data_IF_757823594687
#
_entry.id   IF_757823594687
#
_cell.length_a   1.000
_cell.length_b   1.000
_cell.length_c   1.000
_cell.angle_alpha   90.00
_cell.angle_beta   90.00
_cell.angle_gamma   90.00
#
_symmetry.space_group_name_H-M   'P 1'
#
loop_
_entity.id
_entity.type
_entity.pdbx_description
1 polymer ?
#
# COMPACT_ATOMS: atom_id res chain seq x y z
N UNK A 1 -27.88 -16.83 70.67
CA UNK A 1 -27.49 -17.30 70.39
C UNK A 1 -27.85 -17.46 68.55
N UNK A 2 -27.21 -17.09 67.82
CA UNK A 2 -27.42 -17.53 66.21
C UNK A 2 -26.44 -16.87 65.60
N UNK A 3 -25.47 -17.29 64.99
CA UNK A 3 -24.52 -16.40 64.08
C UNK A 3 -24.96 -16.33 62.88
N UNK A 4 -24.79 -15.34 62.05
CA UNK A 4 -24.39 -15.30 60.16
C UNK A 4 -23.46 -14.25 59.92
N UNK A 5 -22.65 -14.02 59.66
CA UNK A 5 -21.82 -14.73 58.38
C UNK A 5 -21.66 -13.82 57.40
N UNK A 6 -20.70 -12.83 57.72
CA UNK A 6 -19.61 -11.81 56.62
C UNK A 6 -20.03 -12.32 55.29
N UNK A 7 -20.33 -11.93 54.43
CA UNK A 7 -20.31 -12.21 52.56
C UNK A 7 -19.49 -10.66 52.41
N UNK A 8 -18.20 -11.26 52.12
CA UNK A 8 -17.12 -10.76 51.60
C UNK A 8 -17.43 -10.51 49.80
N UNK A 9 -18.28 -9.47 49.36
CA UNK A 9 -18.34 -9.14 48.04
C UNK A 9 -17.33 -8.65 47.03
N UNK A 10 -16.61 -9.89 46.55
CA UNK A 10 -14.80 -9.15 45.48
C UNK A 10 -15.75 -8.71 44.59
N UNK A 11 -15.73 -7.76 44.73
CA UNK A 11 -15.38 -6.73 43.40
C UNK A 11 -14.53 -7.00 42.42
N UNK A 12 -14.48 -7.68 41.55
CA UNK A 12 -13.94 -8.04 40.79
C UNK A 12 -13.78 -6.83 39.77
N UNK A 13 -13.23 -5.90 39.46
CA UNK A 13 -13.03 -4.78 38.77
C UNK A 13 -12.34 -5.67 37.26
N UNK A 14 -13.36 -5.72 36.64
CA UNK A 14 -13.09 -6.15 34.81
C UNK A 14 -12.45 -4.51 34.33
N UNK A 15 -10.59 -4.41 34.57
CA UNK A 15 -9.91 -3.79 33.82
C UNK A 15 -10.31 -3.93 32.44
N UNK A 16 -11.67 -3.46 31.63
CA UNK A 16 -11.43 -3.53 30.17
C UNK A 16 -10.13 -3.04 29.71
N UNK A 17 -9.16 -3.78 28.92
CA UNK A 17 -7.97 -3.90 28.29
C UNK A 17 -8.82 -2.97 26.56
N UNK A 18 -8.68 -1.86 26.37
CA UNK A 18 -9.30 -0.32 25.61
C UNK A 18 -7.91 -0.80 24.38
N UNK A 19 -8.19 -1.80 23.56
CA UNK A 19 -7.37 -2.17 22.50
C UNK A 19 -7.41 -0.90 22.06
N UNK A 20 -6.32 -0.13 21.44
CA UNK A 20 -6.58 0.96 20.77
C UNK A 20 -6.33 0.52 18.87
N UNK A 21 -7.74 0.33 18.93
CA UNK A 21 -8.16 0.16 17.41
C UNK A 21 -7.94 1.21 16.79
N UNK A 22 -6.41 1.25 16.45
CA UNK A 22 -6.19 2.57 15.48
C UNK A 22 -7.04 2.48 13.99
N UNK A 23 -7.32 3.91 13.66
CA UNK A 23 -8.65 4.76 12.78
C UNK A 23 -7.83 3.93 11.29
N UNK A 24 -8.22 3.64 10.58
CA UNK A 24 -8.08 3.22 9.23
C UNK A 24 -6.87 4.39 8.83
N UNK A 25 -6.18 4.69 8.41
CA UNK A 25 -5.36 5.71 7.48
C UNK A 25 -6.46 6.95 6.19
N UNK A 26 -6.19 7.83 6.19
CA UNK A 26 -7.02 8.81 6.02
C UNK A 26 -6.97 8.52 3.92
N UNK A 27 -7.72 8.44 2.87
CA UNK A 27 -7.62 8.21 1.93
C UNK A 27 -8.32 9.47 0.80
N UNK A 28 -7.74 9.56 -0.30
CA UNK A 28 -8.00 10.53 -1.07
C UNK A 28 -8.63 10.11 -2.33
N UNK A 29 -9.39 10.90 -2.90
CA UNK A 29 -10.05 10.45 -4.24
C UNK A 29 -9.17 10.57 -5.38
N UNK A 30 -9.15 10.25 -6.36
CA UNK A 30 -8.43 10.78 -7.60
C UNK A 30 -9.28 10.52 -8.62
N UNK A 31 -8.65 11.61 -9.72
CA UNK A 31 -9.21 11.12 -11.32
C UNK A 31 -8.02 9.70 -11.75
N UNK A 32 -8.60 9.29 -11.97
CA UNK A 32 -8.77 7.77 -12.37
C UNK A 32 -7.40 7.91 -14.33
N UNK A 33 -8.73 8.96 -15.08
CA UNK A 33 -7.90 9.55 -16.19
C UNK A 33 -6.30 9.87 -16.23
N UNK A 34 -6.15 10.79 -15.09
CA UNK A 34 -4.62 11.08 -14.61
C UNK A 34 -3.30 10.70 -14.11
N UNK A 35 -4.23 9.22 -13.24
CA UNK A 35 -3.58 8.48 -12.69
C UNK A 35 -2.89 7.29 -13.45
N UNK A 36 -3.72 7.02 -14.73
CA UNK A 36 -2.80 6.25 -15.70
C UNK A 36 -2.04 6.01 -15.91
N UNK A 37 -1.07 5.34 -16.87
CA UNK A 37 0.17 5.46 -17.19
C UNK A 37 1.19 4.80 -16.11
N UNK A 38 2.37 5.22 -15.92
CA UNK A 38 4.05 4.57 -15.67
C UNK A 38 3.82 5.19 -14.33
N UNK A 39 3.91 4.32 -13.15
CA UNK A 39 4.84 4.68 -11.71
C UNK A 39 5.82 4.03 -11.59
N UNK A 40 6.73 4.65 -11.50
CA UNK A 40 8.30 4.14 -10.48
C UNK A 40 7.89 3.80 -8.73
N UNK A 41 8.07 2.86 -8.09
CA UNK A 41 8.22 2.74 -7.15
C UNK A 41 9.58 2.86 -6.92
N UNK A 42 9.48 4.00 -5.65
CA UNK A 42 10.43 4.70 -5.26
C UNK A 42 11.28 4.09 -3.87
N UNK A 43 10.24 3.68 -3.43
CA UNK A 43 10.83 2.63 -1.69
C UNK A 43 9.49 1.77 -1.38
N UNK A 44 9.62 0.82 -0.92
CA UNK A 44 8.19 0.01 -0.11
C UNK A 44 8.87 -0.36 1.07
N UNK A 45 7.73 -1.01 1.66
CA UNK A 45 7.94 -2.18 2.91
C UNK A 45 7.97 -3.31 2.71
N UNK A 46 9.04 -4.24 3.57
CA UNK A 46 9.05 -5.03 2.84
C UNK A 46 8.21 -6.24 2.65
N UNK A 47 8.05 -6.97 1.78
CA UNK A 47 6.91 -7.67 1.56
C UNK A 47 7.82 -9.38 0.73
N UNK A 48 7.49 -10.36 0.94
CA UNK A 48 7.39 -11.27 0.35
C UNK A 48 7.21 -11.54 -1.62
N UNK A 49 6.45 -11.01 -2.02
CA UNK A 49 6.22 -11.41 -3.33
C UNK A 49 7.22 -10.43 -3.68
N UNK A 50 7.87 -9.71 -3.69
CA UNK A 50 8.76 -8.55 -4.10
C UNK A 50 9.94 -8.49 -3.67
N UNK A 51 10.80 -9.39 -2.88
CA UNK A 51 11.67 -9.57 -2.41
C UNK A 51 13.05 -9.83 -3.22
N UNK A 52 12.77 -9.83 -4.28
CA UNK A 52 14.02 -10.12 -5.01
C UNK A 52 13.88 -8.74 -6.20
N UNK A 53 13.07 -7.72 -6.27
CA UNK A 53 12.73 -6.88 -7.10
C UNK A 53 13.84 -5.81 -6.13
N UNK A 54 15.02 -5.07 -7.21
CA UNK A 54 15.38 -4.11 -7.12
C UNK A 54 15.10 -2.63 -8.24
N UNK A 55 14.21 -2.46 -8.81
CA UNK A 55 13.70 -1.58 -9.71
C UNK A 55 12.47 -1.95 -10.21
N UNK A 56 11.51 -1.57 -9.23
CA UNK A 56 9.81 -1.77 -9.61
C UNK A 56 9.26 -0.55 -10.80
N UNK A 57 8.35 -1.26 -11.05
CA UNK A 57 7.17 0.13 -11.76
C UNK A 57 5.97 -0.74 -12.30
N UNK A 58 5.35 -0.05 -11.87
CA UNK A 58 3.37 -0.14 -11.96
C UNK A 58 2.99 0.87 -13.34
N UNK A 59 2.06 -0.02 -14.25
CA UNK A 59 1.56 0.41 -15.32
C UNK A 59 0.08 0.47 -15.11
N UNK A 60 -0.66 1.29 -15.58
CA UNK A 60 -2.02 1.03 -15.19
C UNK A 60 -2.84 1.82 -16.30
N UNK A 61 -3.71 1.09 -17.17
CA UNK A 61 -4.84 1.09 -17.99
C UNK A 61 -5.79 0.98 -17.39
N UNK A 62 -6.85 2.69 -18.07
CA UNK A 62 -8.14 2.06 -17.52
C UNK A 62 -9.40 1.29 -18.71
N UNK A 63 -9.82 0.56 -18.46
CA UNK A 63 -10.25 -0.62 -19.42
C UNK A 63 -12.27 0.00 -19.55
N UNK A 64 -12.96 -0.24 -20.01
CA UNK A 64 -14.42 0.00 -21.29
C UNK A 64 -15.49 0.16 -19.65
N UNK A 65 -15.12 -0.95 -19.00
CA UNK A 65 -15.78 -1.09 -17.87
C UNK A 65 -15.38 -0.72 -16.85
N UNK A 66 -14.57 0.48 -16.53
CA UNK A 66 -13.93 1.15 -15.50
C UNK A 66 -12.83 1.05 -14.54
N UNK A 67 -12.72 -0.71 -14.97
CA UNK A 67 -11.72 -1.50 -14.07
C UNK A 67 -9.87 -0.83 -14.76
N UNK A 68 -9.41 -1.05 -13.87
CA UNK A 68 -8.17 -0.54 -14.12
C UNK A 68 -7.05 -1.83 -14.08
N UNK A 69 -6.74 -2.45 -15.54
CA UNK A 69 -5.37 -3.38 -15.94
C UNK A 69 -4.07 -2.82 -15.11
N UNK A 70 -3.73 -3.85 -14.63
CA UNK A 70 -2.15 -3.63 -13.65
C UNK A 70 -1.07 -4.72 -14.49
N UNK A 71 -0.15 -3.50 -14.63
CA UNK A 71 1.07 -4.88 -14.92
C UNK A 71 2.30 -4.41 -13.86
N UNK A 72 2.88 -5.28 -13.12
CA UNK A 72 3.92 -4.97 -12.05
C UNK A 72 5.39 -5.43 -12.79
N UNK A 73 5.94 -4.81 -12.73
CA UNK A 73 7.36 -5.42 -13.39
C UNK A 73 8.24 -4.93 -12.49
N UNK A 74 9.46 -5.96 -12.43
CA UNK A 74 10.58 -5.46 -11.87
C UNK A 74 12.27 -5.59 -12.05
N UNK A 75 13.06 -5.15 -12.23
CA UNK A 75 14.53 -5.79 -13.03
C UNK A 75 14.69 -6.39 -11.26
N UNK A 76 15.11 -7.74 -11.56
CA UNK A 76 15.56 -8.54 -10.62
C UNK A 76 17.15 -8.38 -9.73
N UNK A 77 17.40 -8.41 -8.56
CA UNK A 77 18.66 -8.65 -7.91
C UNK A 77 20.01 -9.10 -8.75
N UNK A 78 19.31 -10.15 -9.59
CA UNK A 78 20.29 -10.98 -10.91
C UNK A 78 20.10 -10.53 -12.29
N UNK A 79 19.73 -9.47 -12.20
CA UNK A 79 19.22 -8.66 -13.69
C UNK A 79 17.84 -8.99 -15.06
N UNK A 80 17.26 -10.11 -14.37
CA UNK A 80 16.58 -10.40 -14.86
C UNK A 80 14.73 -9.59 -14.76
N UNK A 81 14.13 -9.94 -15.33
CA UNK A 81 12.54 -9.03 -16.06
C UNK A 81 11.67 -10.21 -14.79
N UNK A 82 10.72 -9.76 -13.78
CA UNK A 82 9.78 -10.12 -13.40
C UNK A 82 9.13 -9.04 -13.75
N UNK A 83 7.42 -9.94 -13.84
CA UNK A 83 6.35 -9.52 -14.26
C UNK A 83 5.23 -10.31 -13.79
N UNK A 84 4.17 -9.41 -13.30
CA UNK A 84 3.02 -9.84 -12.88
C UNK A 84 1.58 -8.57 -13.31
N UNK A 85 0.63 -9.76 -14.15
CA UNK A 85 -0.41 -8.90 -14.69
C UNK A 85 -1.34 -9.00 -13.53
N UNK A 86 -2.68 -7.87 -13.44
CA UNK A 86 -3.90 -7.92 -13.05
C UNK A 86 -4.92 -7.09 -13.31
N UNK A 87 -5.86 -7.16 -12.43
CA UNK A 87 -6.82 -5.86 -12.13
C UNK A 87 -7.11 -5.08 -10.90
N UNK A 88 -7.60 -4.15 -11.26
CA UNK A 88 -8.08 -2.90 -9.88
C UNK A 88 -9.67 -2.71 -10.27
N UNK A 89 -10.03 -2.85 -9.29
CA UNK A 89 -11.94 -2.60 -8.95
C UNK A 89 -11.78 -1.15 -7.56
N UNK A 90 -13.05 -0.36 -7.98
CA UNK A 90 -12.82 -0.26 -6.90
C UNK A 90 -14.47 -0.16 -5.67
N UNK A 91 -13.42 -0.54 -4.02
CA UNK A 91 -13.95 -1.06 -3.58
C UNK A 91 -15.42 -0.12 -3.23
N UNK A 92 -15.94 0.67 -3.44
CA UNK A 92 -17.25 1.09 -3.62
C UNK A 92 -17.33 1.93 -4.49
N UNK A 93 -18.82 1.47 -5.52
CA UNK A 93 -18.83 2.45 -6.64
C UNK A 93 -19.18 3.71 -6.56
N UNK A 94 -18.36 4.64 -7.11
CA UNK A 94 -18.22 5.86 -7.43
C UNK A 94 -16.94 6.82 -6.59
N UNK A 95 -16.02 5.76 -5.98
CA UNK A 95 -15.22 6.06 -5.48
C UNK A 95 -13.95 5.58 -5.89
N UNK A 96 -12.87 6.39 -6.07
CA UNK A 96 -11.39 5.57 -6.43
C UNK A 96 -10.56 6.17 -5.32
N UNK A 97 -10.81 6.09 -3.96
CA UNK A 97 -9.54 6.19 -2.75
C UNK A 97 -9.40 4.97 -2.97
N UNK A 98 -10.24 3.85 -2.77
CA UNK A 98 -9.71 2.50 -1.96
C UNK A 98 -9.81 1.46 -3.69
N UNK A 99 -8.99 0.47 -4.08
CA UNK A 99 -9.42 -0.64 -4.85
C UNK A 99 -9.11 -1.66 -4.33
N UNK A 100 -9.95 -2.60 -4.54
CA UNK A 100 -9.49 -4.23 -5.10
C UNK A 100 -8.43 -4.19 -6.05
N UNK A 101 -7.48 -5.15 -5.95
CA UNK A 101 -6.34 -5.64 -6.55
C UNK A 101 -6.05 -7.27 -6.61
N UNK A 102 -6.50 -7.69 -7.48
CA UNK A 102 -6.05 -9.21 -7.91
C UNK A 102 -5.50 -9.16 -9.07
N UNK A 103 -3.57 -10.32 -8.79
CA UNK A 103 -3.22 -10.57 -9.68
C UNK A 103 -3.37 -11.48 -10.53
N UNK A 104 -3.16 -11.98 -11.72
CA UNK A 104 -3.37 -13.57 -12.27
C UNK A 104 -2.68 -14.77 -11.87
N UNK A 105 -2.85 -15.15 -10.99
CA UNK A 105 -2.18 -16.28 -10.77
C UNK A 105 -2.83 -17.67 -10.73
N UNK A 106 -2.14 -18.65 -10.85
CA UNK A 106 -2.63 -20.23 -10.38
C UNK A 106 -3.48 -19.98 -9.15
N UNK A 107 -3.34 -19.76 -7.93
CA UNK A 107 -4.16 -19.99 -6.70
C UNK A 107 -5.14 -18.30 -6.97
N UNK A 108 -5.65 -17.33 -7.53
CA UNK A 108 -6.01 -16.08 -7.55
C UNK A 108 -7.37 -16.86 -8.85
N UNK A 109 -6.71 -17.63 -9.24
CA UNK A 109 -7.41 -18.65 -10.01
C UNK A 109 -8.59 -19.38 -9.86
N UNK A 110 -8.30 -19.89 -8.57
CA UNK A 110 -8.84 -21.11 -7.75
C UNK A 110 -9.79 -20.55 -6.33
N UNK A 111 -9.11 -19.34 -6.19
CA UNK A 111 -9.28 -18.74 -5.12
C UNK A 111 -9.99 -16.89 -5.05
N UNK A 112 -10.53 -16.77 -6.18
CA UNK A 112 -11.19 -15.33 -6.61
C UNK A 112 -11.40 -14.14 -5.64
N UNK A 113 -12.04 -14.58 -4.53
CA UNK A 113 -12.50 -13.76 -3.55
C UNK A 113 -11.40 -14.10 -2.05
N UNK A 114 -10.57 -14.22 -2.20
CA UNK A 114 -9.90 -14.89 -0.40
C UNK A 114 -8.32 -13.92 -1.68
N UNK A 115 -8.15 -13.54 -2.83
CA UNK A 115 -6.93 -12.95 -3.32
C UNK A 115 -6.95 -11.77 -3.62
N UNK A 116 -7.98 -11.10 -3.15
CA UNK A 116 -8.13 -9.25 -2.89
C UNK A 116 -6.61 -8.87 -2.09
N UNK A 117 -6.01 -8.02 -2.73
CA UNK A 117 -5.33 -7.05 -2.02
C UNK A 117 -5.56 -5.58 -2.10
N UNK A 118 -5.66 -4.91 -0.98
CA UNK A 118 -6.30 -3.45 -0.39
C UNK A 118 -5.10 -2.45 -1.07
N UNK A 119 -5.59 -1.75 -2.09
CA UNK A 119 -4.88 -0.54 -2.71
C UNK A 119 -5.89 0.67 -2.12
N UNK A 120 -5.11 1.38 -1.25
CA UNK A 120 -5.60 2.59 -0.92
C UNK A 120 -4.93 3.83 -0.76
N UNK A 121 -5.56 4.97 -1.44
CA UNK A 121 -4.47 5.81 -2.36
C UNK A 121 -4.63 7.02 -0.92
N UNK A 122 -3.26 7.19 -0.38
CA UNK A 122 -3.33 7.97 1.12
C UNK A 122 -3.02 9.42 0.71
N UNK A 123 -2.15 9.42 -0.53
CA UNK A 123 -1.68 10.63 -1.20
C UNK A 123 -1.80 10.60 -2.60
N UNK A 124 -2.02 12.24 -3.42
CA UNK A 124 -1.31 12.02 -4.69
C UNK A 124 -1.63 13.72 -4.88
N UNK A 125 -0.70 14.10 -5.65
CA UNK A 125 0.06 15.40 -5.50
C UNK A 125 -1.22 15.94 -7.01
N UNK A 126 -0.89 17.07 -7.13
CA UNK A 126 -2.18 18.13 -7.32
C UNK A 126 -1.92 17.59 -8.95
N UNK A 127 -0.34 17.42 -9.70
CA UNK A 127 -0.25 17.54 -10.95
C UNK A 127 0.31 15.79 -11.60
N UNK A 128 0.47 14.95 -10.30
CA UNK A 128 0.10 13.41 -10.14
C UNK A 128 1.07 12.89 -10.74
N UNK A 129 2.20 13.72 -9.97
CA UNK A 129 3.78 13.33 -10.60
C UNK A 129 4.22 12.49 -9.22
N UNK A 130 3.49 12.47 -8.12
CA UNK A 130 4.28 11.68 -6.93
C UNK A 130 2.75 11.22 -6.19
N UNK A 131 2.54 9.99 -5.72
CA UNK A 131 1.68 9.45 -4.69
C UNK A 131 2.13 8.59 -3.49
N UNK A 132 1.01 8.72 -2.85
CA UNK A 132 1.60 7.30 -1.22
C UNK A 132 0.53 6.34 -1.41
N UNK A 133 0.57 5.18 -2.03
CA UNK A 133 -0.37 3.82 -1.59
C UNK A 133 -0.13 3.12 -0.17
N UNK A 134 -1.12 2.53 0.38
CA UNK A 134 -0.60 0.81 1.09
C UNK A 134 -1.59 0.89 1.49
N UNK A 135 -2.15 0.08 2.72
CA UNK A 135 -3.42 -0.88 2.87
C UNK A 135 -3.72 -0.47 4.57
N UNK A 136 -4.71 -0.92 5.01
CA UNK A 136 -5.49 -0.58 6.26
C UNK A 136 -4.62 -0.65 7.24
N UNK A 137 -4.53 -2.00 7.41
CA UNK A 137 -3.49 -2.11 8.93
C UNK A 137 -1.70 -1.54 8.76
N UNK A 138 -1.19 -1.11 8.12
CA UNK A 138 0.05 -0.61 7.55
C UNK A 138 1.35 -1.70 7.50
N UNK A 139 0.98 -2.28 7.26
CA UNK A 139 1.39 -3.59 6.41
C UNK A 139 2.51 -3.54 5.35
N UNK A 140 1.83 -2.71 3.99
CA UNK A 140 1.70 -2.73 3.06
C UNK A 140 1.95 -1.05 2.20
N UNK A 141 3.12 -0.41 1.49
CA UNK A 141 3.50 0.94 1.88
C UNK A 141 4.30 0.82 0.68
N UNK A 142 3.84 1.92 -0.70
CA UNK A 142 4.55 2.43 -1.72
C UNK A 142 4.75 3.69 -1.78
N UNK A 143 5.46 4.21 -2.08
CA UNK A 143 6.26 5.46 -2.33
C UNK A 143 6.50 5.53 -3.95
N UNK A 144 5.57 6.33 -4.56
CA UNK A 144 5.83 6.30 -6.06
C UNK A 144 5.65 7.61 -6.98
N UNK A 145 6.17 7.53 -8.16
CA UNK A 145 6.31 8.58 -8.93
C UNK A 145 6.48 8.32 -10.28
N UNK A 146 6.13 9.56 -10.93
CA UNK A 146 6.17 9.63 -12.66
C UNK A 146 8.05 9.21 -12.94
N UNK A 147 8.78 9.67 -12.14
CA UNK A 147 10.24 9.53 -12.94
C UNK A 147 11.26 9.01 -11.40
N UNK A 148 11.49 7.90 -12.37
CA UNK A 148 12.25 6.76 -11.15
C UNK A 148 13.36 7.38 -10.25
N UNK A 149 14.34 8.61 -10.48
CA UNK A 149 14.99 9.81 -9.57
C UNK A 149 14.16 10.64 -9.22
N UNK A 150 13.88 10.96 -7.39
CA UNK A 150 13.35 12.65 -7.27
C UNK A 150 14.21 13.27 -6.02
N UNK A 151 14.27 14.51 -6.19
CA UNK A 151 15.11 14.94 -5.15
C UNK A 151 14.80 14.32 -3.53
N UNK A 152 15.77 14.49 -2.69
CA UNK A 152 15.42 14.09 -1.45
C UNK A 152 14.46 14.87 -0.81
N UNK A 153 13.76 16.49 -1.12
CA UNK A 153 13.11 16.90 -0.65
C UNK A 153 11.73 16.32 -0.73
N UNK A 154 11.66 15.75 -2.16
CA UNK A 154 10.12 15.07 -2.52
C UNK A 154 10.27 13.94 -1.90
N UNK A 155 11.04 13.24 -1.40
CA UNK A 155 11.08 11.88 -0.44
C UNK A 155 11.26 12.12 1.10
N UNK A 156 11.40 13.06 1.83
CA UNK A 156 11.26 13.84 3.00
C UNK A 156 10.01 14.37 3.10
N UNK A 157 9.61 14.67 1.63
CA UNK A 157 8.10 14.94 2.32
C UNK A 157 6.79 13.37 1.78
N UNK A 158 7.52 12.56 1.04
CA UNK A 158 6.48 11.53 1.37
C UNK A 158 6.89 10.47 2.63
N UNK A 159 8.14 10.90 3.01
CA UNK A 159 7.97 10.01 4.46
C UNK A 159 7.33 10.76 5.61
N UNK A 160 7.34 11.93 5.25
CA UNK A 160 6.39 12.84 6.31
C UNK A 160 4.92 12.43 6.22
N UNK A 161 4.06 12.48 5.19
CA UNK A 161 3.04 12.34 4.30
C UNK A 161 2.71 10.49 5.45
N UNK A 162 3.66 9.62 5.27
CA UNK A 162 3.55 8.05 5.32
C UNK A 162 3.09 8.11 6.90
N UNK A 163 4.39 8.81 7.55
CA UNK A 163 4.04 9.10 9.20
C UNK A 163 2.46 9.79 9.61
N UNK A 164 2.24 10.54 9.09
CA UNK A 164 0.95 11.36 9.76
C UNK A 164 -0.06 10.51 9.13
N UNK A 165 -0.04 9.51 8.63
CA UNK A 165 -1.03 8.30 8.29
C UNK A 165 -0.54 7.38 8.84
N UNK A 166 0.29 7.31 9.94
CA UNK A 166 0.65 6.20 10.77
C UNK A 166 2.06 5.10 10.76
N UNK A 167 2.30 5.04 9.29
CA UNK A 167 2.93 3.94 9.03
C UNK A 167 5.04 4.51 9.34
N UNK A 168 5.33 3.39 9.67
CA UNK A 168 6.86 3.13 9.94
C UNK A 168 7.39 3.08 9.03
N UNK A 169 8.14 3.97 8.99
CA UNK A 169 9.16 4.06 7.37
C UNK A 169 10.59 3.47 7.21
N UNK A 170 11.00 3.22 9.01
CA UNK A 170 12.59 2.59 8.96
C UNK A 170 13.08 1.55 8.06
N UNK A 171 12.16 0.93 8.44
CA UNK A 171 12.23 -0.76 7.14
C UNK A 171 11.97 -0.42 5.78
N UNK A 172 11.95 0.53 4.83
CA UNK A 172 11.61 0.68 3.72
C UNK A 172 13.05 0.61 3.04
N UNK A 173 12.34 -0.12 1.82
CA UNK A 173 13.57 -0.72 1.05
C UNK A 173 13.36 -0.06 -0.24
N UNK A 174 14.61 0.57 -0.60
CA UNK A 174 14.80 1.70 -1.12
C UNK A 174 15.18 1.65 -2.94
N UNK A 175 14.65 2.31 -4.21
CA UNK A 175 14.67 1.81 -5.47
C UNK A 175 16.43 1.72 -5.58
N UNK A 176 17.06 0.49 -6.16
CA UNK A 176 18.20 1.21 -6.93
C UNK A 176 18.33 1.72 -7.90
N UNK A 177 19.60 2.41 -7.94
CA UNK A 177 19.94 3.94 -9.14
C UNK A 177 20.03 3.07 -10.44
N UNK A 178 19.07 3.58 -11.28
CA UNK A 178 19.06 3.04 -12.81
C UNK A 178 20.43 3.15 -13.06
N UNK A 179 21.15 2.25 -13.89
CA UNK A 179 22.29 2.11 -14.25
C UNK A 179 23.03 3.21 -15.36
N UNK A 180 22.01 4.29 -16.09
CA UNK A 180 22.63 5.64 -16.63
C UNK A 180 22.65 6.77 -15.97
N UNK A 181 21.98 6.54 -14.82
CA UNK A 181 22.74 7.59 -13.43
C UNK A 181 23.65 7.38 -12.60
N UNK A 182 24.54 6.68 -13.20
CA UNK A 182 25.85 6.44 -12.70
C UNK A 182 26.98 7.85 -13.15
N UNK A 183 26.35 7.99 -14.16
CA UNK A 183 27.40 9.11 -15.32
C UNK A 183 27.09 10.42 -15.27
N UNK A 184 26.77 11.21 -14.39
CA UNK A 184 27.13 12.68 -14.11
C UNK A 184 27.54 13.54 -13.09
#
# INVERSE_FOLDING_TARGET
MHRSMIWLACLVALSGCAGSTQQPPQTVQVDLKRYMGTWYELARKPMFFQRQCTQSEAHYRLQDDASIAVTNRCLTSDGDWDQATGRAEAQVPGRTDKLWVRFDNTFTKLFPEIAKGDYWVLYVDDDYQTALVGNPDREYLWLLSRQPVVPDTTRQKLLGLAHARGYQTDDLIWRAADSSSATQ
#
